data_IF_952117647243
#
_entry.id   IF_952117647243
#
_cell.length_a   1.000
_cell.length_b   1.000
_cell.length_c   1.000
_cell.angle_alpha   90.00
_cell.angle_beta   90.00
_cell.angle_gamma   90.00
#
_symmetry.space_group_name_H-M   'P 1'
#
loop_
_entity.id
_entity.type
_entity.pdbx_description
1 polymer ?
#
# COMPACT_ATOMS: atom_id res chain seq x y z
N UNK A 1 17.18 -5.85 -30.94
CA UNK A 1 17.36 -6.02 -29.07
C UNK A 1 15.98 -5.82 -28.83
N UNK A 2 15.19 -7.25 -28.43
CA UNK A 2 14.48 -7.26 -27.63
C UNK A 2 13.98 -6.58 -26.77
N UNK A 3 13.81 -5.50 -25.93
CA UNK A 3 13.28 -4.95 -24.76
C UNK A 3 12.82 -5.46 -24.13
N UNK A 4 13.30 -6.00 -22.89
CA UNK A 4 12.63 -6.67 -22.19
C UNK A 4 11.56 -5.65 -21.68
N UNK A 5 10.05 -6.48 -21.87
CA UNK A 5 9.24 -6.11 -21.15
C UNK A 5 9.38 -6.07 -19.69
N UNK A 6 9.17 -4.43 -19.68
CA UNK A 6 9.33 -3.64 -18.10
C UNK A 6 8.35 -4.54 -17.03
N UNK A 7 8.79 -5.54 -16.82
CA UNK A 7 7.73 -6.27 -16.32
C UNK A 7 6.93 -5.19 -14.57
N UNK A 8 6.09 -5.11 -14.48
CA UNK A 8 5.44 -4.51 -13.21
C UNK A 8 4.94 -5.17 -12.22
N UNK A 9 5.07 -4.72 -11.09
CA UNK A 9 5.11 -5.39 -9.57
C UNK A 9 3.41 -4.78 -8.85
N UNK A 10 3.56 -5.83 -8.09
CA UNK A 10 2.68 -4.64 -7.03
C UNK A 10 3.06 -5.63 -5.84
N UNK A 11 2.74 -4.38 -4.90
CA UNK A 11 3.61 -4.59 -3.50
C UNK A 11 2.73 -4.47 -2.41
N UNK A 12 2.45 -5.22 -1.42
CA UNK A 12 1.30 -5.10 -0.33
C UNK A 12 2.03 -4.87 1.13
N UNK A 13 1.88 -3.79 1.23
CA UNK A 13 2.43 -3.06 2.57
C UNK A 13 1.51 -3.23 3.55
N UNK A 14 1.81 -3.80 5.18
CA UNK A 14 0.82 -3.87 6.29
C UNK A 14 0.68 -2.85 6.19
N UNK A 15 -0.18 -2.05 7.45
CA UNK A 15 -0.19 -0.77 8.18
C UNK A 15 0.47 -0.70 9.41
N UNK A 16 1.48 0.07 10.02
CA UNK A 16 2.03 0.41 11.06
C UNK A 16 1.08 0.91 12.01
N UNK A 17 1.17 0.39 13.64
CA UNK A 17 0.33 0.92 14.86
C UNK A 17 0.96 2.20 14.66
N UNK A 18 2.02 2.72 14.42
CA UNK A 18 2.64 4.21 14.82
C UNK A 18 2.06 4.95 13.64
N UNK A 19 1.83 6.18 13.67
CA UNK A 19 1.22 6.89 12.77
C UNK A 19 1.99 8.44 12.79
N UNK A 20 1.98 9.44 11.90
CA UNK A 20 2.24 10.78 11.78
C UNK A 20 0.93 11.29 12.21
N UNK A 21 1.58 11.89 13.60
CA UNK A 21 0.32 12.93 14.15
C UNK A 21 -0.53 14.01 13.40
N UNK A 22 -0.02 14.57 12.28
CA UNK A 22 -0.53 15.55 11.79
C UNK A 22 -1.71 15.01 11.52
N UNK A 23 -2.58 15.98 12.04
CA UNK A 23 -4.87 16.22 12.30
C UNK A 23 -4.60 16.27 10.57
N UNK A 24 -4.53 16.88 9.18
CA UNK A 24 -4.81 16.74 8.29
C UNK A 24 -4.24 15.35 7.62
N UNK A 25 -5.55 15.14 6.33
CA UNK A 25 -5.08 13.97 5.15
C UNK A 25 -3.90 13.94 5.54
N UNK A 26 -3.02 12.18 5.21
CA UNK A 26 -1.58 12.45 5.00
C UNK A 26 -2.16 10.86 3.72
N UNK A 27 -0.99 11.35 2.71
CA UNK A 27 -1.33 9.84 1.94
C UNK A 27 -0.94 8.72 2.58
N UNK A 28 -1.52 7.57 2.70
CA UNK A 28 -1.12 6.60 3.52
C UNK A 28 0.45 5.99 3.35
N UNK A 29 1.12 6.24 2.47
CA UNK A 29 2.91 5.98 2.56
C UNK A 29 3.44 7.04 3.37
N UNK A 30 2.78 8.19 3.68
CA UNK A 30 3.01 8.98 4.67
C UNK A 30 2.68 9.02 6.06
N UNK A 31 1.53 8.73 6.09
CA UNK A 31 0.84 8.61 7.14
C UNK A 31 1.56 7.27 8.16
N UNK A 32 1.67 6.34 7.50
CA UNK A 32 2.52 5.04 8.47
C UNK A 32 3.89 5.00 8.78
N UNK A 33 4.05 5.06 9.66
CA UNK A 33 5.69 5.14 10.05
C UNK A 33 6.32 3.53 10.35
N UNK A 34 7.91 3.73 9.76
CA UNK A 34 8.40 2.16 10.02
C UNK A 34 9.53 1.84 8.93
N UNK A 35 9.92 1.12 9.60
CA UNK A 35 11.15 0.54 8.40
C UNK A 35 11.13 0.58 6.76
N UNK A 36 9.57 -0.50 7.07
CA UNK A 36 9.18 -0.43 5.34
C UNK A 36 8.93 0.62 4.75
N UNK A 37 8.29 1.55 5.14
CA UNK A 37 7.70 2.63 4.86
C UNK A 37 9.02 3.68 4.42
N UNK A 38 9.97 3.71 5.44
CA UNK A 38 11.10 4.45 5.32
C UNK A 38 11.80 3.81 3.94
N UNK A 39 12.16 2.75 3.70
CA UNK A 39 13.08 1.94 2.81
C UNK A 39 12.10 2.21 1.28
N UNK A 40 10.68 1.90 1.22
CA UNK A 40 10.07 2.71 -0.02
C UNK A 40 9.81 3.60 -0.29
N UNK A 41 9.55 4.82 0.21
CA UNK A 41 9.74 6.07 0.48
C UNK A 41 11.54 6.42 -0.50
N UNK A 42 11.86 5.49 0.10
CA UNK A 42 13.55 6.34 -0.75
C UNK A 42 13.66 5.68 -1.75
N UNK A 43 13.22 3.93 -1.69
CA UNK A 43 13.17 3.63 -2.98
C UNK A 43 12.48 4.13 -4.18
N UNK A 44 11.56 4.85 -3.85
CA UNK A 44 10.47 5.34 -5.07
C UNK A 44 11.49 6.98 -5.39
N UNK A 45 12.06 7.65 -4.26
CA UNK A 45 12.59 8.81 -4.58
C UNK A 45 14.10 8.34 -5.51
N UNK A 46 14.53 7.05 -5.16
CA UNK A 46 16.32 6.79 -5.41
C UNK A 46 15.75 6.49 -6.73
N UNK A 47 14.49 5.56 -7.51
CA UNK A 47 13.84 5.13 -8.64
C UNK A 47 13.19 5.84 -9.63
N UNK A 48 12.90 7.03 -9.94
CA UNK A 48 11.07 7.16 -10.33
C UNK A 48 11.02 6.63 -11.63
N UNK A 49 12.09 6.18 -12.75
CA UNK A 49 11.43 5.49 -13.77
C UNK A 49 11.34 3.66 -13.51
N UNK A 50 11.56 3.26 -12.14
CA UNK A 50 11.32 1.95 -11.60
C UNK A 50 10.21 2.58 -11.26
N UNK A 51 9.80 3.32 -10.65
CA UNK A 51 8.31 3.72 -9.46
C UNK A 51 7.19 3.27 -10.37
N UNK A 52 7.32 4.21 -11.77
CA UNK A 52 6.04 3.66 -12.86
C UNK A 52 5.49 2.88 -12.80
N UNK A 53 6.36 1.35 -12.66
CA UNK A 53 6.14 0.45 -12.55
C UNK A 53 6.00 -0.62 -11.62
N UNK A 54 6.02 -0.03 -10.09
CA UNK A 54 5.57 -0.39 -9.13
C UNK A 54 4.06 0.13 -8.35
N UNK A 55 2.92 -0.63 -8.79
CA UNK A 55 1.60 -0.49 -8.18
C UNK A 55 1.72 -1.16 -6.35
N UNK A 56 1.54 0.27 -5.59
CA UNK A 56 1.48 -0.42 -3.96
C UNK A 56 0.22 0.10 -3.39
N UNK A 57 -0.24 -1.29 -3.09
CA UNK A 57 -1.29 -1.27 -1.75
C UNK A 57 -0.67 -1.00 0.00
N UNK A 58 -1.57 -0.91 0.88
CA UNK A 58 -1.46 -0.95 2.28
C UNK A 58 -2.51 -1.26 2.75
N UNK A 59 -2.79 -2.53 3.37
CA UNK A 59 -3.04 -3.56 3.86
C UNK A 59 -3.85 -2.72 5.22
N UNK A 60 -4.73 -2.19 5.61
CA UNK A 60 -4.76 -1.23 6.71
C UNK A 60 -5.99 -1.91 7.81
N UNK A 61 -6.43 -1.78 8.63
CA UNK A 61 -7.30 -2.05 9.74
C UNK A 61 -8.07 -1.32 10.07
N UNK A 62 -8.26 -0.04 9.42
CA UNK A 62 -9.33 0.78 9.29
C UNK A 62 -9.83 0.70 7.84
N UNK A 63 -9.04 0.79 7.11
CA UNK A 63 -9.32 1.02 5.95
C UNK A 63 -9.58 -0.39 4.55
N UNK A 64 -9.59 -1.24 5.22
CA UNK A 64 -8.64 -2.75 3.87
C UNK A 64 -7.65 -2.07 3.46
N UNK A 65 -7.71 -2.97 2.22
CA UNK A 65 -6.51 -2.46 1.04
C UNK A 65 -6.93 -1.28 0.41
N UNK A 66 -5.87 -0.13 0.54
CA UNK A 66 -5.71 0.65 0.12
C UNK A 66 -4.68 1.42 -0.77
N UNK A 67 -4.63 1.99 -1.81
CA UNK A 67 -4.07 2.88 -2.46
C UNK A 67 -2.94 3.25 -1.96
N UNK A 68 -1.54 3.59 -1.78
CA UNK A 68 -0.38 3.52 -0.87
C UNK A 68 -0.52 5.44 -1.05
N UNK A 69 -1.15 6.07 -2.12
CA UNK A 69 -1.46 7.19 -2.11
C UNK A 69 -2.54 7.95 -1.59
N UNK A 70 -3.40 7.04 -1.21
CA UNK A 70 -4.68 7.49 -0.84
C UNK A 70 -4.74 8.42 0.34
N UNK A 71 -4.91 9.52 0.89
CA UNK A 71 -5.22 10.55 1.29
C UNK A 71 -5.91 9.41 2.99
N UNK A 72 -5.79 9.67 4.44
CA UNK A 72 -6.20 8.79 5.10
C UNK A 72 -5.81 9.70 6.34
N UNK A 73 -6.77 10.11 7.64
CA UNK A 73 -6.71 10.78 8.79
C UNK A 73 -5.88 10.06 9.60
N UNK A 74 -5.66 10.31 10.86
CA UNK A 74 -5.25 9.86 11.96
C UNK A 74 -5.67 8.91 12.08
N UNK A 75 -6.01 7.67 13.08
CA UNK A 75 -6.97 6.53 13.72
C UNK A 75 -5.95 5.83 14.44
N UNK A 76 -6.62 5.14 15.40
CA UNK A 76 -5.98 3.79 16.45
C UNK A 76 -7.25 3.06 15.95
N UNK A 77 -6.28 1.80 15.41
CA UNK A 77 -7.34 0.65 15.31
C UNK A 77 -6.25 0.08 15.32
N UNK A 78 -6.08 -1.49 15.86
CA UNK A 78 -5.46 -2.65 15.66
C UNK A 78 -5.85 -3.52 14.60
N UNK A 79 -4.91 -4.21 13.92
CA UNK A 79 -5.26 -5.64 13.27
C UNK A 79 -5.19 -6.73 14.27
N UNK A 80 -6.43 -6.98 14.63
CA UNK A 80 -6.64 -8.04 14.91
C UNK A 80 -7.37 -9.26 14.14
N UNK A 81 -6.74 -10.59 14.67
CA UNK A 81 -7.40 -11.65 13.90
C UNK A 81 -8.69 -11.89 13.41
N UNK A 82 -9.64 -11.02 14.60
CA UNK A 82 -10.94 -11.06 14.30
C UNK A 82 -11.12 -9.89 13.28
N UNK A 83 -10.58 -9.06 13.21
CA UNK A 83 -10.63 -7.76 12.14
C UNK A 83 -10.25 -7.64 10.88
N UNK A 84 -8.97 -9.00 10.92
CA UNK A 84 -8.85 -9.62 9.57
C UNK A 84 -10.31 -10.49 9.07
N UNK A 85 -10.30 -11.08 9.62
CA UNK A 85 -11.85 -11.94 8.93
C UNK A 85 -12.67 -10.84 8.83
N UNK A 86 -13.72 -9.89 9.36
CA UNK A 86 -14.10 -9.20 8.70
C UNK A 86 -14.06 -8.39 7.74
N UNK A 87 -12.38 -8.27 7.80
CA UNK A 87 -11.92 -7.37 5.93
C UNK A 87 -11.89 -7.77 5.10
N UNK A 88 -11.64 -9.55 5.04
CA UNK A 88 -11.49 -10.42 4.07
C UNK A 88 -12.68 -10.37 3.30
N UNK A 89 -13.54 -10.76 2.61
CA UNK A 89 -14.53 -9.92 1.93
C UNK A 89 -14.26 -9.04 1.25
N UNK A 90 -14.32 -7.64 1.77
CA UNK A 90 -13.62 -6.45 1.38
C UNK A 90 -12.38 -5.94 0.72
N UNK A 91 -11.66 -6.91 1.04
CA UNK A 91 -9.89 -7.16 0.87
C UNK A 91 -10.19 -7.89 -1.00
N UNK A 92 -10.61 -8.93 -0.72
CA UNK A 92 -10.85 -9.84 -1.63
C UNK A 92 -11.19 -8.59 -2.62
N UNK A 93 -12.32 -7.93 -2.49
CA UNK A 93 -13.06 -7.56 -3.36
C UNK A 93 -12.38 -6.22 -3.92
N UNK A 94 -11.38 -5.61 -3.58
CA UNK A 94 -10.51 -4.90 -3.93
C UNK A 94 -9.29 -5.30 -4.63
N UNK A 95 -8.46 -6.18 -3.81
CA UNK A 95 -7.40 -7.19 -4.78
C UNK A 95 -7.64 -7.44 -6.06
N UNK A 96 -9.11 -8.94 -6.13
CA UNK A 96 -9.39 -9.00 -7.27
C UNK A 96 -8.99 -8.71 -8.78
N UNK A 97 -9.79 -7.55 -8.72
CA UNK A 97 -10.14 -6.62 -10.15
C UNK A 97 -8.51 -6.10 -10.16
N UNK A 98 -7.86 -5.79 -8.99
CA UNK A 98 -6.44 -5.08 -9.58
C UNK A 98 -5.55 -6.16 -10.37
N UNK A 99 -5.77 -7.15 -9.52
CA UNK A 99 -4.81 -8.32 -10.52
C UNK A 99 -5.25 -8.89 -11.27
N UNK A 100 -6.09 -8.40 -11.84
CA UNK A 100 -7.01 -9.09 -12.93
C UNK A 100 -6.21 -7.83 -14.35
N UNK A 101 -6.50 -6.64 -13.71
CA UNK A 101 -6.56 -5.69 -14.43
C UNK A 101 -5.27 -5.10 -15.31
N UNK A 102 -4.09 -6.08 -14.76
CA UNK A 102 -2.62 -5.98 -14.85
C UNK A 102 -1.83 -7.24 -15.11
N UNK A 103 -1.26 -7.64 -16.04
CA UNK A 103 0.08 -8.27 -15.56
C UNK A 103 0.98 -8.06 -14.41
N UNK A 104 1.08 -8.66 -13.54
CA UNK A 104 2.12 -8.94 -12.80
C UNK A 104 2.74 -10.28 -12.79
N UNK A 105 3.86 -10.14 -12.82
CA UNK A 105 4.93 -11.26 -12.95
C UNK A 105 6.46 -11.10 -11.97
#
# INVERSE_FOLDING_TARGET
>A
MLTPIAQRRFLILACTATKRPEVRLLPAIDRYRGPSFRVLRRWLSDHPEAATRLDVSILSAEFGLIPAIQPIPDYDRRMTTARAVELRAQVRATLEPLLALRSYT
#
